data_IF_120263375340
#
_entry.id   IF_120263375340
#
_cell.length_a   1.000
_cell.length_b   1.000
_cell.length_c   1.000
_cell.angle_alpha   90.00
_cell.angle_beta   90.00
_cell.angle_gamma   90.00
#
_symmetry.space_group_name_H-M   'P 1'
#
loop_
_entity.id
_entity.type
_entity.pdbx_description
1 polymer ?
#
# COMPACT_ATOMS: atom_id res chain seq x y z
N UNK A 1 37.55 -87.56 -12.81
CA UNK A 1 37.06 -86.54 -12.79
C UNK A 1 37.44 -84.92 -13.52
N UNK A 2 36.42 -84.85 -14.27
CA UNK A 2 36.43 -83.79 -14.34
C UNK A 2 34.99 -82.74 -14.36
N UNK A 3 35.13 -81.77 -13.22
CA UNK A 3 33.71 -80.81 -12.79
C UNK A 3 34.16 -79.38 -13.79
N UNK A 4 32.74 -79.00 -14.32
CA UNK A 4 32.71 -78.03 -14.54
C UNK A 4 32.66 -76.46 -14.12
N UNK A 5 33.58 -76.18 -14.30
CA UNK A 5 33.37 -74.53 -13.79
C UNK A 5 33.58 -73.75 -14.57
N UNK A 6 31.75 -73.18 -15.04
CA UNK A 6 31.97 -72.04 -15.70
C UNK A 6 30.29 -71.94 -16.19
N UNK A 7 29.87 -70.96 -15.38
CA UNK A 7 28.09 -70.15 -15.41
C UNK A 7 27.78 -69.19 -14.36
N UNK A 8 28.88 -68.62 -13.50
CA UNK A 8 27.96 -67.98 -12.55
C UNK A 8 28.16 -66.14 -12.48
N UNK A 9 28.82 -65.75 -12.68
CA UNK A 9 29.73 -64.38 -13.08
C UNK A 9 28.70 -63.65 -13.76
N UNK A 10 28.14 -64.16 -15.08
CA UNK A 10 27.31 -63.13 -15.66
C UNK A 10 25.88 -62.42 -15.00
N UNK A 11 25.41 -63.44 -14.30
CA UNK A 11 24.07 -63.12 -13.74
C UNK A 11 24.27 -62.16 -12.63
N UNK A 12 25.04 -62.32 -11.79
CA UNK A 12 25.10 -60.75 -10.89
C UNK A 12 25.55 -59.70 -10.92
N UNK A 13 26.78 -59.19 -12.30
CA UNK A 13 26.74 -58.33 -12.66
C UNK A 13 25.44 -57.73 -13.07
N UNK A 14 24.49 -57.97 -14.01
CA UNK A 14 23.79 -57.43 -14.78
C UNK A 14 22.48 -57.05 -13.41
N UNK A 15 22.60 -57.69 -12.45
CA UNK A 15 21.15 -57.88 -11.52
C UNK A 15 21.67 -56.25 -10.61
N UNK A 16 23.00 -56.35 -10.16
CA UNK A 16 23.69 -55.62 -9.16
C UNK A 16 24.08 -53.61 -9.83
N UNK A 17 24.11 -53.98 -11.32
CA UNK A 17 24.21 -52.70 -11.99
C UNK A 17 22.59 -52.07 -12.57
N UNK A 18 21.72 -52.96 -12.35
CA UNK A 18 19.83 -51.94 -12.48
C UNK A 18 19.54 -52.12 -10.81
N UNK A 19 20.35 -52.98 -9.69
CA UNK A 19 20.17 -52.49 -8.54
C UNK A 19 20.73 -50.74 -8.24
N UNK A 20 21.83 -50.75 -8.65
CA UNK A 20 22.05 -49.20 -8.61
C UNK A 20 22.14 -48.41 -9.46
N UNK A 21 21.27 -48.92 -10.78
CA UNK A 21 21.13 -47.54 -11.45
C UNK A 21 19.06 -47.42 -10.58
N UNK A 22 18.49 -48.12 -9.86
CA UNK A 22 17.31 -48.32 -9.61
C UNK A 22 17.43 -47.16 -8.39
N UNK A 23 18.41 -47.33 -7.27
CA UNK A 23 18.89 -46.26 -6.21
C UNK A 23 19.47 -45.16 -6.42
N UNK A 24 20.15 -44.72 -7.94
CA UNK A 24 20.46 -43.73 -8.53
C UNK A 24 19.20 -42.91 -9.20
N UNK A 25 18.26 -43.40 -9.30
CA UNK A 25 16.95 -43.07 -9.99
C UNK A 25 15.75 -42.28 -8.88
N UNK A 26 15.96 -42.95 -7.46
CA UNK A 26 15.29 -42.25 -6.60
C UNK A 26 16.32 -41.51 -5.67
N UNK A 27 17.00 -40.84 -5.91
CA UNK A 27 17.41 -39.48 -5.06
C UNK A 27 17.58 -38.64 -5.98
N UNK A 28 16.76 -38.30 -6.74
CA UNK A 28 16.14 -36.81 -7.25
C UNK A 28 15.22 -36.77 -6.12
N UNK A 29 15.35 -36.45 -5.17
CA UNK A 29 14.29 -35.61 -3.91
C UNK A 29 14.02 -34.89 -4.75
N UNK A 30 12.27 -34.69 -4.67
CA UNK A 30 12.10 -33.09 -4.79
C UNK A 30 11.91 -32.05 -3.58
N UNK A 31 12.92 -31.61 -4.58
CA UNK A 31 13.50 -29.82 -3.71
C UNK A 31 12.37 -29.83 -3.23
N UNK A 32 12.02 -29.32 -2.12
CA UNK A 32 10.98 -28.75 -1.71
C UNK A 32 10.83 -27.01 -1.91
N UNK A 33 9.63 -27.37 -3.08
CA UNK A 33 9.09 -26.18 -3.44
C UNK A 33 8.95 -25.30 -2.77
N UNK A 34 9.65 -23.98 -2.24
CA UNK A 34 9.37 -23.16 -1.55
C UNK A 34 7.75 -22.39 -2.33
N UNK A 35 7.05 -22.77 -1.65
CA UNK A 35 5.51 -22.49 -2.34
C UNK A 35 5.18 -21.24 -1.23
N UNK A 36 3.98 -20.17 -1.85
CA UNK A 36 3.74 -19.23 -1.62
C UNK A 36 1.97 -19.39 -2.02
N UNK A 37 0.98 -19.53 -1.29
CA UNK A 37 -0.44 -19.73 -1.80
C UNK A 37 -1.07 -17.77 -1.26
N UNK A 38 -1.18 -17.21 -2.48
CA UNK A 38 -1.82 -15.77 -2.20
C UNK A 38 -3.50 -15.94 -2.40
N UNK A 39 -4.78 -15.88 -1.71
CA UNK A 39 -5.69 -15.86 -1.97
C UNK A 39 -6.86 -14.73 -1.34
N UNK A 40 -7.83 -14.78 -2.18
CA UNK A 40 -8.55 -13.82 -1.44
C UNK A 40 -9.58 -14.54 -0.44
N UNK A 41 -10.31 -13.66 0.77
CA UNK A 41 -11.01 -14.12 1.56
C UNK A 41 -12.22 -13.59 1.51
N UNK A 42 -13.32 -13.89 0.92
CA UNK A 42 -14.70 -12.90 1.29
C UNK A 42 -15.50 -13.00 2.19
N UNK A 43 -15.89 -12.08 2.94
CA UNK A 43 -16.73 -12.15 3.98
C UNK A 43 -18.17 -13.52 3.53
N UNK A 44 -18.42 -12.88 2.06
CA UNK A 44 -19.34 -14.07 1.46
C UNK A 44 -19.54 -13.80 0.19
N UNK A 45 -19.78 -14.43 -0.55
CA UNK A 45 -19.61 -14.70 -2.29
C UNK A 45 -21.23 -14.73 -2.87
N UNK A 46 -22.40 -14.33 -2.06
CA UNK A 46 -23.48 -13.63 -2.98
C UNK A 46 -23.50 -12.23 -1.95
N UNK A 47 -23.66 -11.16 -2.72
CA UNK A 47 -24.09 -10.08 -2.54
C UNK A 47 -25.00 -8.88 -3.05
N UNK A 48 -25.28 -7.58 -2.87
CA UNK A 48 -26.69 -7.62 -3.30
C UNK A 48 -26.05 -6.13 -4.01
N UNK A 49 -26.75 -5.99 -5.21
CA UNK A 49 -26.44 -4.51 -5.39
C UNK A 49 -26.40 -3.50 -5.18
N UNK A 50 -25.52 -2.59 -4.81
CA UNK A 50 -25.47 -1.37 -4.22
C UNK A 50 -24.92 -1.63 -2.57
N UNK A 51 -24.78 -2.82 -2.31
CA UNK A 51 -23.87 -3.22 -1.03
C UNK A 51 -22.58 -3.28 -0.99
N UNK A 52 -22.00 -2.97 0.14
CA UNK A 52 -20.68 -3.13 0.76
C UNK A 52 -20.08 -4.02 1.54
N UNK A 53 -18.93 -4.93 0.97
CA UNK A 53 -18.89 -6.26 1.40
C UNK A 53 -16.93 -6.04 1.35
N UNK A 54 -16.68 -6.66 2.65
CA UNK A 54 -15.05 -6.69 2.93
C UNK A 54 -14.50 -8.25 2.22
N UNK A 55 -13.40 -8.20 1.49
CA UNK A 55 -12.56 -9.02 1.36
C UNK A 55 -10.97 -8.66 1.65
N UNK A 56 -10.27 -9.96 2.46
CA UNK A 56 -9.21 -9.88 2.70
C UNK A 56 -8.11 -10.41 1.85
N UNK A 57 -6.86 -10.28 1.35
CA UNK A 57 -5.97 -10.59 0.70
C UNK A 57 -5.21 -11.79 2.03
N UNK A 58 -5.15 -12.90 1.84
CA UNK A 58 -4.18 -13.35 2.49
C UNK A 58 -2.88 -13.91 2.05
N UNK A 59 -2.29 -14.16 2.62
CA UNK A 59 -0.84 -14.73 2.40
C UNK A 59 -0.83 -16.39 3.73
N UNK A 60 -0.49 -17.02 2.77
CA UNK A 60 0.19 -18.48 3.65
C UNK A 60 1.00 -18.69 2.65
N UNK A 61 2.51 -18.71 3.64
CA UNK A 61 4.00 -19.38 3.54
C UNK A 61 4.53 -20.61 3.43
N UNK A 62 3.21 -21.44 3.69
CA UNK A 62 3.35 -22.70 3.76
C UNK A 62 4.13 -23.41 5.13
N UNK A 63 5.53 -23.46 4.78
CA UNK A 63 6.65 -23.64 5.91
C UNK A 63 7.89 -22.43 6.03
N UNK A 64 7.67 -21.92 4.91
CA UNK A 64 8.50 -21.12 4.44
C UNK A 64 8.45 -19.66 5.17
N UNK A 65 10.47 -19.32 5.80
CA UNK A 65 10.21 -17.71 6.41
C UNK A 65 9.96 -16.72 5.19
N UNK A 66 9.23 -15.80 5.20
CA UNK A 66 9.46 -15.01 4.14
C UNK A 66 9.78 -13.89 4.54
N UNK A 67 10.49 -12.33 4.41
CA UNK A 67 10.18 -10.98 4.73
C UNK A 67 9.89 -10.16 3.67
N UNK A 68 9.52 -10.15 2.60
CA UNK A 68 9.14 -9.30 1.89
C UNK A 68 8.15 -9.79 0.87
N UNK A 69 7.10 -9.01 0.06
CA UNK A 69 5.96 -9.24 -0.69
C UNK A 69 6.03 -8.41 -1.60
N UNK A 70 5.36 -8.04 -2.93
CA UNK A 70 4.92 -7.30 -4.46
C UNK A 70 3.29 -7.71 -4.37
N UNK A 71 2.45 -7.00 -4.59
CA UNK A 71 1.39 -7.52 -4.68
C UNK A 71 0.27 -6.81 -5.84
N UNK A 72 -0.24 -7.49 -6.70
CA UNK A 72 -0.63 -6.91 -7.77
C UNK A 72 -1.89 -7.55 -8.25
N UNK A 73 -3.46 -6.91 -8.18
CA UNK A 73 -4.21 -7.69 -8.29
C UNK A 73 -5.25 -6.71 -9.49
N UNK A 74 -6.42 -7.47 -9.75
CA UNK A 74 -7.35 -6.85 -11.08
C UNK A 74 -8.52 -7.30 -10.41
N UNK A 75 -9.63 -6.37 -10.34
CA UNK A 75 -11.07 -6.75 -10.33
C UNK A 75 -11.83 -5.76 -11.52
N UNK A 76 -13.18 -6.83 -11.54
CA UNK A 76 -14.16 -6.66 -12.19
C UNK A 76 -15.05 -5.35 -12.24
N UNK A 77 -14.14 -4.12 -12.70
CA UNK A 77 -14.93 -2.31 -12.43
C UNK A 77 -16.19 -1.97 -13.53
N UNK A 78 -16.80 -3.28 -14.20
CA UNK A 78 -18.30 -3.05 -14.24
C UNK A 78 -19.47 -3.35 -13.24
N UNK A 79 -18.94 -4.67 -12.61
CA UNK A 79 -19.58 -4.95 -11.41
C UNK A 79 -19.17 -4.92 -10.10
N UNK A 80 -17.74 -4.37 -9.46
CA UNK A 80 -17.37 -4.00 -8.63
C UNK A 80 -16.81 -2.40 -8.44
N UNK A 81 -17.18 -1.84 -7.28
CA UNK A 81 -16.31 -0.38 -6.83
C UNK A 81 -15.40 -0.75 -6.07
N UNK A 82 -14.07 -0.46 -5.84
CA UNK A 82 -13.53 -0.38 -4.98
C UNK A 82 -13.39 0.96 -3.98
N UNK A 83 -14.19 0.74 -3.03
CA UNK A 83 -13.75 1.75 -2.14
C UNK A 83 -13.27 1.86 -1.18
N UNK A 84 -12.16 1.37 -0.61
CA UNK A 84 -10.94 1.21 0.35
C UNK A 84 -10.19 0.44 0.53
N UNK A 85 -8.45 0.07 0.69
CA UNK A 85 -7.77 -0.38 0.69
C UNK A 85 -7.22 -0.16 2.11
N UNK A 86 -7.52 -1.13 3.09
CA UNK A 86 -6.50 -0.99 4.42
C UNK A 86 -5.48 -2.24 4.81
N UNK A 87 -4.37 -1.20 5.42
CA UNK A 87 -3.17 -2.22 5.86
C UNK A 87 -3.52 -2.25 7.35
N UNK A 88 -4.55 -1.97 8.21
CA UNK A 88 -4.58 -1.44 9.55
C UNK A 88 -4.51 -3.42 10.17
N UNK A 89 -5.18 -4.91 9.53
CA UNK A 89 -4.43 -5.65 10.22
C UNK A 89 -3.82 -6.36 9.51
N UNK A 90 -2.69 -5.94 8.86
CA UNK A 90 -1.76 -6.39 7.94
C UNK A 90 -1.03 -6.99 8.88
N UNK A 91 -0.35 -8.12 8.86
CA UNK A 91 1.18 -8.97 9.69
C UNK A 91 1.98 -7.77 8.90
N UNK A 92 2.16 -7.10 7.90
CA UNK A 92 3.41 -6.60 7.28
C UNK A 92 3.39 -5.50 8.28
N UNK A 93 4.45 -4.60 8.36
CA UNK A 93 4.83 -3.91 9.52
C UNK A 93 5.65 -2.80 8.26
N UNK A 94 6.44 -2.88 7.32
CA UNK A 94 7.27 -1.85 6.43
C UNK A 94 6.57 -2.09 5.35
N UNK A 95 6.47 -0.58 4.56
CA UNK A 95 5.32 -0.39 3.52
C UNK A 95 6.11 0.44 2.78
N UNK A 96 7.46 0.46 2.23
CA UNK A 96 8.13 0.71 0.69
C UNK A 96 6.85 1.58 -0.28
N UNK A 97 6.24 0.72 -0.72
CA UNK A 97 4.77 1.14 -1.92
C UNK A 97 3.43 0.61 -0.60
N UNK A 98 3.21 1.91 -0.58
CA UNK A 98 1.70 1.66 -0.23
C UNK A 98 0.69 1.22 -1.09
N UNK A 99 -0.54 0.35 -0.34
CA UNK A 99 -1.14 0.46 -1.46
C UNK A 99 -1.51 1.13 -1.83
N UNK A 100 -2.01 1.19 -3.45
CA UNK A 100 -1.87 2.26 -4.30
C UNK A 100 -3.55 1.85 -5.54
N UNK A 101 -4.20 2.45 -5.27
CA UNK A 101 -5.69 1.73 -6.68
C UNK A 101 -5.60 3.06 -7.85
N UNK A 102 -5.25 2.12 -9.00
CA UNK A 102 -5.33 2.67 -10.18
C UNK A 102 -7.48 2.27 -10.57
N UNK A 103 -7.95 3.15 -10.38
CA UNK A 103 -9.16 3.54 -10.56
C UNK A 103 -9.59 3.09 -12.09
N UNK A 104 -8.60 3.80 -13.30
CA UNK A 104 -9.03 3.48 -14.62
C UNK A 104 -8.86 2.27 -14.84
N UNK A 105 -7.57 1.11 -14.28
CA UNK A 105 -7.61 -0.26 -14.95
C UNK A 105 -7.88 -0.90 -13.88
N UNK A 106 -8.62 -0.69 -12.47
CA UNK A 106 -9.15 -1.41 -11.87
C UNK A 106 -8.53 -2.32 -11.22
N UNK A 107 -7.29 -1.53 -10.80
CA UNK A 107 -6.02 -2.45 -10.22
C UNK A 107 -5.60 -2.17 -9.12
N UNK A 108 -5.10 -2.87 -8.39
CA UNK A 108 -4.06 -2.17 -6.84
C UNK A 108 -2.83 -2.88 -7.01
N UNK A 109 -1.78 -2.03 -5.77
CA UNK A 109 -0.53 -2.57 -6.69
C UNK A 109 -0.28 -1.99 -5.21
N UNK A 110 0.82 -2.88 -4.50
CA UNK A 110 1.44 -2.61 -3.18
C UNK A 110 3.14 -3.39 -3.00
N UNK A 111 3.95 -2.77 -2.04
CA UNK A 111 4.93 -3.70 -1.58
C UNK A 111 5.29 -3.17 -0.06
N UNK A 112 5.30 -4.25 0.47
CA UNK A 112 5.20 -4.89 1.66
C UNK A 112 6.17 -6.08 2.58
N UNK A 113 6.40 -5.38 3.81
CA UNK A 113 7.83 -6.46 4.17
C UNK A 113 7.77 -6.71 5.18
N UNK A 114 8.72 -7.64 6.35
CA UNK A 114 8.66 -7.79 7.76
C UNK A 114 9.93 -8.06 7.86
N UNK A 115 10.59 -6.95 8.63
CA UNK A 115 12.10 -7.23 8.91
C UNK A 115 12.23 -8.29 10.13
N UNK A 116 13.40 -9.30 9.62
CA UNK A 116 13.44 -10.07 10.48
C UNK A 116 13.05 -11.51 9.90
N UNK A 117 11.75 -11.43 9.19
CA UNK A 117 11.28 -12.95 8.45
C UNK A 117 10.22 -12.80 9.61
N UNK A 118 8.76 -13.64 8.46
CA UNK A 118 7.78 -14.41 9.68
C UNK A 118 7.44 -15.66 8.58
N UNK A 119 6.99 -16.73 9.16
CA UNK A 119 5.73 -17.52 8.79
C UNK A 119 4.54 -17.25 8.92
N UNK A 120 4.30 -16.77 7.65
CA UNK A 120 2.44 -16.47 7.46
C UNK A 120 2.06 -17.70 7.48
N UNK A 121 0.47 -17.37 8.15
CA UNK A 121 -0.42 -18.91 8.08
C UNK A 121 -1.76 -17.78 8.07
N UNK A 122 -2.60 -17.83 6.87
CA UNK A 122 -3.78 -16.76 6.53
C UNK A 122 -3.20 -15.81 7.07
N UNK A 123 -2.40 -14.49 6.98
CA UNK A 123 -1.69 -13.75 7.25
C UNK A 123 -2.56 -12.69 6.40
N UNK A 124 -3.59 -11.72 7.13
CA UNK A 124 -3.95 -11.11 6.58
C UNK A 124 -2.61 -10.48 5.90
N UNK A 125 -2.66 -9.52 4.33
CA UNK A 125 -2.06 -8.51 3.67
C UNK A 125 -2.82 -7.30 3.49
N UNK A 126 -3.60 -7.49 3.28
CA UNK A 126 -4.38 -6.21 2.75
C UNK A 126 -6.03 -6.66 3.12
N UNK A 127 -6.87 -5.58 3.67
CA UNK A 127 -8.21 -5.85 3.21
C UNK A 127 -9.03 -4.84 2.50
N UNK A 128 -9.76 -5.11 1.77
CA UNK A 128 -10.32 -4.07 0.76
C UNK A 128 -12.11 -4.03 1.59
N UNK A 129 -12.62 -2.87 0.83
CA UNK A 129 -14.39 -2.48 0.90
C UNK A 129 -14.44 -2.57 -0.51
N UNK A 130 -15.13 -3.33 -1.01
CA UNK A 130 -16.36 -3.56 -2.43
C UNK A 130 -17.35 -3.16 -2.27
N UNK A 131 -18.21 -2.17 -3.18
CA UNK A 131 -19.11 -2.22 -3.39
C UNK A 131 -19.68 -2.81 -4.84
N UNK A 132 -21.01 -3.47 -4.31
CA UNK A 132 -21.36 -4.06 -5.65
C UNK A 132 -22.65 -3.03 -7.00
N UNK A 133 -21.81 -3.14 -7.76
CA UNK A 133 -22.20 -2.07 -9.01
C UNK A 133 -23.81 -1.91 -9.35
N UNK A 134 -23.49 -3.61 -10.12
CA UNK A 134 -23.96 -3.88 -11.60
C UNK A 134 -24.17 -5.09 -10.94
N UNK A 135 -25.28 -5.72 -11.22
CA UNK A 135 -25.66 -7.73 -11.69
C UNK A 135 -25.16 -8.53 -12.37
N UNK A 136 -24.94 -9.37 -11.77
CA UNK A 136 -23.63 -10.31 -12.69
C UNK A 136 -22.36 -10.54 -11.92
N UNK A 137 -21.59 -11.46 -12.49
CA UNK A 137 -20.63 -12.37 -11.65
C UNK A 137 -19.41 -11.09 -11.44
N UNK A 138 -18.86 -10.71 -10.59
CA UNK A 138 -17.72 -9.91 -9.99
C UNK A 138 -16.41 -10.68 -9.76
N UNK A 139 -15.52 -10.26 -10.01
CA UNK A 139 -14.08 -11.18 -9.94
C UNK A 139 -12.64 -10.19 -9.35
N UNK A 140 -12.30 -11.35 -8.90
CA UNK A 140 -10.76 -10.76 -8.19
C UNK A 140 -9.45 -11.93 -8.53
N UNK A 141 -8.55 -11.06 -9.21
CA UNK A 141 -7.64 -12.18 -10.02
C UNK A 141 -6.44 -11.17 -9.31
N UNK A 142 -5.44 -12.01 -8.84
CA UNK A 142 -3.96 -11.74 -8.69
C UNK A 142 -3.32 -11.72 -10.03
N UNK A 143 -2.52 -10.84 -10.72
CA UNK A 143 -1.01 -10.65 -11.70
C UNK A 143 -0.04 -11.39 -11.07
N UNK A 144 0.36 -12.94 -11.48
CA UNK A 144 1.23 -13.60 -11.06
C UNK A 144 2.57 -12.75 -11.73
N UNK A 145 2.29 -12.11 -13.06
CA UNK A 145 3.83 -11.58 -13.23
C UNK A 145 4.04 -10.75 -12.93
N UNK A 146 3.36 -9.63 -11.73
CA UNK A 146 3.71 -8.19 -11.10
C UNK A 146 3.54 -8.73 -9.52
N UNK A 147 3.41 -10.04 -8.93
CA UNK A 147 3.31 -10.35 -7.67
C UNK A 147 4.68 -11.22 -7.48
N UNK A 148 4.88 -11.08 -6.62
CA UNK A 148 6.43 -12.43 -5.65
C UNK A 148 6.01 -12.28 -3.99
N UNK A 149 6.39 -13.36 -3.96
CA UNK A 149 7.00 -13.11 -1.89
C UNK A 149 8.49 -13.86 -2.34
N UNK A 150 9.03 -13.55 -0.96
CA UNK A 150 10.42 -13.35 -1.03
C UNK A 150 11.15 -13.94 -0.06
N UNK A 151 12.03 -14.81 0.09
CA UNK A 151 12.69 -15.58 1.52
C UNK A 151 12.97 -14.63 2.17
N UNK A 152 13.25 -15.05 3.09
CA UNK A 152 14.38 -14.68 4.32
C UNK A 152 15.75 -15.13 4.00
N UNK A 153 16.14 -15.12 2.69
CA UNK A 153 17.76 -16.08 3.35
C UNK A 153 18.66 -14.95 2.74
N UNK A 154 18.25 -13.53 2.55
CA UNK A 154 19.61 -12.26 1.91
C UNK A 154 19.34 -12.87 1.11
N UNK A 155 19.05 -13.39 -0.26
CA UNK A 155 19.38 -13.69 -1.51
C UNK A 155 18.66 -12.82 -2.23
N UNK A 156 17.31 -12.68 -1.48
CA UNK A 156 16.16 -11.76 -2.44
C UNK A 156 15.33 -13.67 -3.68
N UNK A 157 15.45 -14.25 -2.97
CA UNK A 157 15.10 -15.84 -3.66
C UNK A 157 13.71 -15.71 -3.63
N UNK A 158 12.46 -15.91 -4.67
CA UNK A 158 11.48 -15.63 -4.76
C UNK A 158 10.38 -16.99 -4.52
N UNK A 159 9.75 -17.44 -4.15
CA UNK A 159 8.76 -18.55 -3.40
C UNK A 159 8.40 -18.95 -4.62
N UNK A 160 7.98 -19.94 -5.10
CA UNK A 160 7.05 -20.28 -5.81
C UNK A 160 5.46 -19.63 -5.93
N UNK A 161 4.67 -18.63 -6.31
CA UNK A 161 3.37 -18.00 -6.30
C UNK A 161 2.35 -18.97 -6.72
N UNK A 162 1.48 -19.48 -5.70
CA UNK A 162 0.06 -20.03 -6.17
C UNK A 162 -1.01 -18.80 -5.55
N UNK A 163 -1.82 -18.27 -6.91
CA UNK A 163 -2.81 -17.66 -6.83
C UNK A 163 -4.15 -17.81 -6.73
N UNK A 164 -5.22 -18.04 -5.66
CA UNK A 164 -6.73 -18.46 -5.75
C UNK A 164 -7.58 -16.90 -6.13
N UNK A 165 -8.04 -16.87 -7.65
CA UNK A 165 -8.95 -15.89 -7.68
C UNK A 165 -10.02 -15.90 -6.87
N UNK A 166 -10.66 -15.03 -6.69
CA UNK A 166 -12.01 -15.04 -6.04
C UNK A 166 -13.51 -14.35 -6.78
N UNK A 167 -14.64 -14.82 -6.76
CA UNK A 167 -15.91 -14.25 -7.42
C UNK A 167 -17.53 -14.50 -6.65
N UNK A 168 -17.78 -13.39 -7.20
CA UNK A 168 -18.63 -12.97 -6.12
C UNK A 168 -20.20 -13.22 -7.64
N UNK A 169 -20.79 -13.47 -6.62
CA UNK A 169 -22.27 -13.18 -7.41
C UNK A 169 -23.36 -12.07 -6.96
N UNK A 170 -23.43 -11.14 -7.47
CA UNK A 170 -23.81 -10.16 -7.62
C UNK A 170 -25.46 -10.26 -8.13
N UNK A 171 -26.78 -9.78 -6.77
CA UNK A 171 -27.99 -10.00 -7.41
C UNK A 171 -28.88 -9.15 -7.06
N UNK A 172 -29.95 -8.69 -7.75
CA UNK A 172 -30.09 -7.60 -7.66
C UNK A 172 -31.11 -7.08 -6.58
N UNK A 173 -31.39 -8.25 -5.97
CA UNK A 173 -32.50 -7.66 -4.70
C UNK A 173 -32.03 -7.65 -3.27
N UNK A 174 -31.74 -7.37 -2.75
CA UNK A 174 -31.78 -7.22 -1.27
C UNK A 174 -32.63 -5.89 -1.03
N UNK A 175 -33.78 -6.53 0.13
CA UNK A 175 -34.57 -5.74 0.61
C UNK A 175 -33.31 -4.06 1.50
N UNK A 176 -32.20 -4.69 1.93
CA UNK A 176 -31.37 -3.75 2.62
C UNK A 176 -30.22 -3.12 1.70
N UNK A 177 -30.19 -2.84 0.65
CA UNK A 177 -29.50 -1.98 -0.10
C UNK A 177 -29.86 -0.24 0.11
N UNK A 178 -28.97 0.05 1.21
CA UNK A 178 -29.24 1.50 1.40
C UNK A 178 -27.58 2.31 0.43
N UNK A 179 -28.93 3.36 -0.69
CA UNK A 179 -28.19 3.96 -1.07
C UNK A 179 -27.84 5.70 -0.88
N UNK A 180 -26.20 5.22 -0.04
CA UNK A 180 -25.80 6.78 0.96
C UNK A 180 -25.82 8.18 -0.31
N UNK A 181 -25.71 8.98 0.32
CA UNK A 181 -25.20 10.27 -0.23
C UNK A 181 -24.55 11.37 0.58
N UNK A 182 -23.26 11.85 0.52
CA UNK A 182 -23.08 12.27 0.93
C UNK A 182 -22.57 13.74 0.11
N UNK A 183 -23.81 14.94 0.46
CA UNK A 183 -23.50 16.33 0.08
C UNK A 183 -21.86 17.20 0.19
N UNK A 184 -20.96 16.89 1.23
CA UNK A 184 -20.12 17.14 1.57
C UNK A 184 -18.80 16.99 1.11
N UNK A 185 -18.51 15.87 0.88
CA UNK A 185 -17.74 14.56 0.28
C UNK A 185 -18.48 13.22 -1.07
N UNK A 186 -19.06 13.97 -1.77
CA UNK A 186 -19.44 13.12 -2.85
C UNK A 186 -18.99 12.56 -3.65
N UNK A 187 -17.54 12.17 -3.41
CA UNK A 187 -17.04 11.33 -4.05
C UNK A 187 -15.33 10.65 -3.31
N UNK A 188 -16.26 9.49 -2.73
CA UNK A 188 -15.04 8.51 -1.48
C UNK A 188 -13.62 8.69 -1.82
N UNK A 189 -13.53 8.89 -3.03
CA UNK A 189 -11.77 8.75 -3.18
C UNK A 189 -11.14 10.21 -3.58
N UNK A 190 -11.90 11.07 -3.36
CA UNK A 190 -11.13 12.57 -2.90
C UNK A 190 -11.24 13.08 -1.57
N UNK A 191 -10.25 14.33 -1.31
CA UNK A 191 -9.57 15.09 -0.09
C UNK A 191 -10.86 15.94 -0.35
N UNK A 192 -11.14 16.02 0.50
CA UNK A 192 -12.12 17.73 0.92
C UNK A 192 -11.59 18.46 2.12
N UNK A 193 -11.51 19.97 2.20
CA UNK A 193 -11.11 20.35 3.11
C UNK A 193 -12.35 21.13 3.95
N UNK A 194 -13.46 20.14 4.24
CA UNK A 194 -14.65 20.62 4.39
C UNK A 194 -14.60 19.47 5.98
N UNK A 195 -14.72 19.99 7.07
CA UNK A 195 -14.83 19.17 8.40
C UNK A 195 -16.53 18.93 8.93
N UNK A 196 -17.33 19.16 7.97
CA UNK A 196 -18.69 18.95 8.30
C UNK A 196 -19.10 17.98 7.47
N UNK A 197 -19.53 16.51 7.98
CA UNK A 197 -20.33 15.30 6.62
C UNK A 197 -21.82 15.33 7.40
N UNK A 198 -21.98 15.49 5.78
CA UNK A 198 -23.39 15.44 5.71
C UNK A 198 -23.77 14.04 4.99
N UNK A 199 -24.39 13.19 5.12
CA UNK A 199 -25.24 11.63 4.77
C UNK A 199 -26.36 11.64 4.68
N UNK A 200 -27.26 11.32 3.43
CA UNK A 200 -28.20 10.77 3.48
C UNK A 200 -28.95 9.81 2.83
N UNK A 201 -29.93 8.91 3.14
CA UNK A 201 -30.50 7.69 2.63
C UNK A 201 -31.59 8.06 2.08
N UNK A 202 -32.09 7.18 2.03
CA UNK A 202 -33.82 6.62 1.74
C UNK A 202 -34.16 6.22 2.52
N UNK A 203 -35.18 6.88 4.21
CA UNK A 203 -35.50 6.49 5.15
C UNK A 203 -36.91 5.35 4.47
N UNK A 204 -36.64 4.27 5.02
CA UNK A 204 -38.22 3.49 4.35
C UNK A 204 -38.79 3.34 5.71
N UNK A 205 -40.44 3.50 5.14
CA UNK A 205 -41.37 3.44 6.76
C UNK A 205 -41.24 2.31 7.65
N UNK A 206 -41.80 2.54 8.92
CA UNK A 206 -41.15 1.56 9.96
C UNK A 206 -39.64 1.08 10.29
N UNK A 207 -38.82 1.45 9.48
CA UNK A 207 -37.78 0.73 9.05
C UNK A 207 -36.43 1.65 10.57
N UNK A 208 -36.37 0.74 11.17
CA UNK A 208 -34.79 1.05 12.41
C UNK A 208 -33.45 1.18 11.36
N UNK A 209 -32.78 1.54 12.28
CA UNK A 209 -31.24 2.04 11.75
C UNK A 209 -30.63 2.14 13.26
N UNK A 210 -29.20 1.63 12.51
CA UNK A 210 -28.28 1.78 13.66
C UNK A 210 -27.33 2.32 13.19
N UNK A 211 -26.68 3.30 12.92
CA UNK A 211 -25.17 4.02 12.74
C UNK A 211 -24.16 4.63 13.21
N UNK A 212 -23.41 4.84 13.00
CA UNK A 212 -21.89 5.35 13.70
C UNK A 212 -20.96 6.12 12.65
N UNK A 213 -19.91 6.50 12.70
CA UNK A 213 -19.32 7.02 12.38
C UNK A 213 -18.18 7.01 12.97
N UNK A 214 -16.96 6.43 12.40
CA UNK A 214 -15.44 5.09 12.69
C UNK A 214 -14.42 5.75 11.73
N UNK A 215 -13.38 5.31 12.14
CA UNK A 215 -11.85 5.52 11.81
C UNK A 215 -11.68 3.84 11.02
N UNK A 216 -12.55 3.07 11.99
CA UNK A 216 -12.13 1.35 11.61
C UNK A 216 -12.97 1.07 10.27
N UNK A 217 -12.72 0.48 9.51
CA UNK A 217 -13.10 -0.05 8.17
C UNK A 217 -13.93 -0.92 7.69
N UNK A 218 -13.70 -1.96 9.71
CA UNK A 218 -14.66 -3.19 9.50
C UNK A 218 -15.37 -2.92 10.33
N UNK A 219 -15.66 -2.06 11.34
CA UNK A 219 -16.39 -1.46 11.97
C UNK A 219 -17.79 -2.15 11.61
N UNK A 220 -18.86 -2.43 12.14
CA UNK A 220 -20.20 -2.69 12.44
C UNK A 220 -20.63 -2.30 13.35
N UNK A 221 -22.32 -1.33 12.80
CA UNK A 221 -22.79 -0.89 14.12
C UNK A 221 -23.48 -1.78 15.23
N UNK A 222 -23.49 -1.11 16.41
CA UNK A 222 -24.29 -2.27 17.23
C UNK A 222 -25.97 -2.18 16.68
N UNK A 223 -26.36 -3.07 17.17
CA UNK A 223 -28.16 -2.99 17.25
C UNK A 223 -28.97 -2.29 18.05
N UNK A 224 -28.53 -0.98 18.71
CA UNK A 224 -29.02 0.48 19.01
C UNK A 224 -29.70 1.23 18.06
N UNK A 225 -31.29 1.62 17.99
CA UNK A 225 -31.88 2.26 16.95
C UNK A 225 -31.44 3.93 17.27
N UNK A 226 -30.61 4.06 16.61
CA UNK A 226 -30.57 5.91 16.37
C UNK A 226 -32.30 6.49 15.59
N UNK A 227 -32.44 7.90 16.03
CA UNK A 227 -33.46 8.09 16.39
C UNK A 227 -33.11 8.78 14.66
N UNK A 228 -33.64 8.76 12.88
CA UNK A 228 -33.27 9.54 12.11
C UNK A 228 -34.66 9.80 11.05
N UNK A 229 -34.20 10.95 10.30
CA UNK A 229 -35.42 10.86 8.89
C UNK A 229 -34.51 10.47 8.13
N UNK A 230 -33.62 9.77 7.99
CA UNK A 230 -32.58 9.44 6.65
C UNK A 230 -31.48 10.70 6.65
N UNK A 231 -31.59 11.12 7.29
CA UNK A 231 -30.16 11.86 7.61
C UNK A 231 -28.91 11.86 8.68
N UNK A 232 -27.69 11.96 8.36
CA UNK A 232 -27.02 12.38 9.53
C UNK A 232 -26.17 13.41 9.36
N UNK A 233 -25.88 14.46 10.31
CA UNK A 233 -24.59 15.49 10.35
C UNK A 233 -23.71 15.19 11.56
N UNK A 234 -22.31 15.74 10.99
CA UNK A 234 -21.04 15.32 12.00
C UNK A 234 -20.53 16.41 11.69
N UNK A 235 -20.28 17.37 12.50
CA UNK A 235 -19.29 18.74 12.77
C UNK A 235 -18.27 18.34 13.17
N UNK A 236 -16.67 19.02 13.13
CA UNK A 236 -15.81 18.89 13.51
C UNK A 236 -14.60 17.29 13.59
N UNK A 237 -15.07 16.62 12.16
CA UNK A 237 -14.29 15.66 12.25
C UNK A 237 -13.27 15.83 11.99
N UNK A 238 -11.98 14.84 12.51
CA UNK A 238 -10.81 14.83 12.54
C UNK A 238 -10.05 14.82 11.24
N UNK A 239 -9.16 15.18 10.50
CA UNK A 239 -8.39 14.94 9.26
C UNK A 239 -8.25 13.29 9.24
N UNK A 240 -8.01 12.66 8.33
CA UNK A 240 -7.42 11.60 8.34
C UNK A 240 -9.38 10.77 6.80
N UNK A 241 -8.98 9.19 7.17
CA UNK A 241 -10.60 8.63 6.32
C UNK A 241 -10.84 8.00 7.94
N UNK A 242 -12.10 8.39 7.58
CA UNK A 242 -13.60 8.15 8.10
C UNK A 242 -14.36 7.06 7.74
N UNK A 243 -15.30 6.59 8.01
CA UNK A 243 -16.50 5.22 7.47
C UNK A 243 -17.81 5.91 8.22
N UNK A 244 -18.77 6.34 7.52
CA UNK A 244 -19.93 6.31 8.41
C UNK A 244 -20.44 4.98 7.77
N UNK A 245 -21.32 4.22 8.81
CA UNK A 245 -21.13 2.82 8.82
C UNK A 245 -22.87 2.44 9.46
N UNK A 246 -23.70 2.22 8.25
CA UNK A 246 -25.23 2.21 8.79
C UNK A 246 -25.76 0.88 8.15
N UNK A 247 -26.85 -0.11 9.05
CA UNK A 247 -27.64 -0.78 8.80
C UNK A 247 -28.74 -0.48 8.93
N UNK A 248 -30.00 -1.31 8.28
CA UNK A 248 -30.99 -1.26 8.33
C UNK A 248 -32.19 -2.31 8.85
N UNK A 249 -32.82 -2.40 9.93
CA UNK A 249 -33.71 -3.46 10.16
C UNK A 249 -34.83 -3.09 9.64
N UNK A 250 -35.63 -3.36 8.60
CA UNK A 250 -36.84 -3.30 8.49
C UNK A 250 -38.16 -3.70 9.17
N UNK A 251 -39.43 -3.50 9.26
CA UNK A 251 -40.75 -4.06 10.01
C UNK A 251 -40.55 -5.35 10.35
N UNK A 252 -40.41 -5.76 11.14
CA UNK A 252 -40.73 -7.61 11.57
C UNK A 252 -39.65 -8.68 11.43
N UNK A 253 -38.42 -7.83 10.56
CA UNK A 253 -37.01 -8.46 10.15
C UNK A 253 -36.03 -8.10 11.05
N UNK A 254 -34.93 -8.97 11.09
CA UNK A 254 -33.50 -9.13 11.68
C UNK A 254 -32.71 -7.44 10.81
N UNK A 255 -32.06 -7.24 11.79
CA UNK A 255 -30.51 -6.20 11.06
C UNK A 255 -30.30 -6.84 9.82
N UNK A 256 -30.18 -6.27 8.53
CA UNK A 256 -29.52 -6.42 7.73
C UNK A 256 -27.51 -6.06 7.30
N UNK A 257 -27.31 -6.17 6.35
CA UNK A 257 -25.72 -6.25 6.28
C UNK A 257 -25.27 -4.67 6.55
N UNK A 258 -24.64 -4.29 6.78
CA UNK A 258 -23.90 -2.96 6.93
C UNK A 258 -23.64 -2.19 5.95
N UNK A 259 -23.80 -1.16 5.30
CA UNK A 259 -23.60 -0.74 4.19
C UNK A 259 -22.51 0.66 4.77
N UNK A 260 -21.60 1.41 4.06
CA UNK A 260 -20.53 1.87 3.87
C UNK A 260 -20.18 3.10 3.22
N UNK A 261 -19.54 3.92 3.69
CA UNK A 261 -19.47 5.24 2.82
C UNK A 261 -18.40 5.84 3.68
N UNK A 262 -16.99 5.65 2.82
CA UNK A 262 -16.49 6.85 3.22
C UNK A 262 -15.95 7.92 2.50
N UNK A 263 -15.31 8.75 3.92
CA UNK A 263 -14.97 9.96 3.90
C UNK A 263 -13.15 10.69 4.20
N UNK A 264 -12.97 11.48 3.10
CA UNK A 264 -11.59 12.05 3.15
C UNK A 264 -11.33 12.90 3.47
N UNK A 265 -11.28 13.29 4.64
CA UNK A 265 -10.98 15.22 5.64
C UNK A 265 -9.33 15.29 5.54
N UNK A 266 -9.41 16.50 4.93
CA UNK A 266 -8.23 17.69 5.37
C UNK A 266 -8.23 19.15 5.19
N UNK A 267 -8.39 19.53 6.67
CA UNK A 267 -8.55 21.00 6.78
C UNK A 267 -6.81 21.33 6.93
N UNK A 268 -6.23 20.99 7.53
CA UNK A 268 -4.63 20.89 7.63
C UNK A 268 -3.67 21.76 6.33
N UNK A 269 -3.34 22.53 6.12
CA UNK A 269 -2.52 23.04 4.95
C UNK A 269 -1.13 22.11 5.12
N UNK A 270 -0.69 21.68 4.32
CA UNK A 270 0.59 20.89 4.50
C UNK A 270 2.21 22.04 5.27
N UNK A 271 3.08 21.48 5.96
CA UNK A 271 3.61 21.97 7.10
C UNK A 271 4.63 23.08 6.42
N UNK A 272 4.78 24.33 7.28
CA UNK A 272 5.69 25.13 6.52
C UNK A 272 7.22 25.18 6.37
N UNK A 273 7.82 25.84 5.56
CA UNK A 273 8.97 25.45 4.79
C UNK A 273 9.50 26.42 4.54
N UNK A 274 10.95 26.39 3.98
CA UNK A 274 11.62 27.51 3.47
C UNK A 274 12.48 27.21 2.15
N UNK A 275 11.88 27.60 1.17
CA UNK A 275 12.62 27.60 0.15
C UNK A 275 14.22 28.25 -0.19
N UNK A 276 15.19 27.62 -0.71
CA UNK A 276 16.60 27.66 -1.20
C UNK A 276 16.49 28.19 -2.37
N UNK A 277 17.68 29.09 -2.58
CA UNK A 277 18.55 28.88 -3.76
C UNK A 277 20.06 28.42 -3.85
N UNK A 278 19.98 27.88 -5.13
CA UNK A 278 21.34 27.88 -5.64
C UNK A 278 21.98 28.01 -6.90
N UNK A 279 23.27 28.03 -7.10
CA UNK A 279 23.45 28.66 -8.78
C UNK A 279 24.89 27.67 -9.19
N UNK A 280 24.87 27.99 -10.00
CA UNK A 280 26.75 27.63 -10.94
C UNK A 280 26.59 25.61 -10.95
N UNK A 281 25.80 25.16 -10.76
CA UNK A 281 25.51 23.66 -11.05
C UNK A 281 25.56 23.58 -12.04
N UNK A 282 26.66 22.79 -12.43
CA UNK A 282 27.15 22.52 -13.58
C UNK A 282 25.67 21.81 -14.42
N UNK A 283 24.89 20.61 -13.65
CA UNK A 283 23.53 19.88 -14.68
C UNK A 283 22.42 20.89 -15.27
N UNK A 284 22.82 22.45 -14.26
CA UNK A 284 21.50 23.18 -14.22
C UNK A 284 21.93 24.84 -15.42
N UNK A 285 23.14 24.20 -16.19
CA UNK A 285 23.35 25.38 -17.08
C UNK A 285 24.51 26.43 -16.20
N UNK A 286 24.68 26.33 -15.26
CA UNK A 286 24.86 27.42 -14.49
C UNK A 286 23.78 28.32 -13.92
N UNK A 287 22.67 28.08 -14.03
CA UNK A 287 21.35 29.15 -14.29
C UNK A 287 20.72 28.90 -12.20
N UNK A 288 20.51 29.91 -12.13
CA UNK A 288 19.99 29.83 -10.90
C UNK A 288 18.48 29.16 -10.61
N UNK A 289 18.88 28.35 -9.48
CA UNK A 289 17.75 27.28 -8.99
C UNK A 289 17.30 27.81 -7.92
N UNK A 290 15.43 27.14 -8.26
CA UNK A 290 15.08 27.22 -6.09
C UNK A 290 14.85 25.93 -5.85
N UNK A 291 14.82 25.33 -4.54
CA UNK A 291 14.44 24.01 -3.98
C UNK A 291 13.86 24.26 -2.92
N UNK A 292 12.87 23.50 -3.11
CA UNK A 292 11.74 23.57 -2.43
C UNK A 292 11.39 22.35 -1.95
N UNK A 293 11.12 21.84 -0.83
CA UNK A 293 9.94 20.64 -0.48
C UNK A 293 9.13 20.60 0.70
N UNK A 294 8.15 20.22 1.10
CA UNK A 294 7.49 20.25 2.37
C UNK A 294 6.66 18.67 2.65
N UNK A 295 6.10 18.28 3.61
CA UNK A 295 5.10 17.10 3.62
C UNK A 295 3.81 17.50 4.08
N UNK A 296 2.86 16.80 3.73
CA UNK A 296 1.34 17.22 4.09
C UNK A 296 1.42 15.75 4.98
N UNK A 297 0.34 15.60 6.10
CA UNK A 297 0.34 14.18 7.01
C UNK A 297 -0.88 13.68 6.50
N UNK A 298 -1.82 14.25 5.72
CA UNK A 298 -3.33 13.88 5.95
C UNK A 298 -3.67 13.11 4.06
N UNK A 299 -3.19 14.49 3.84
CA UNK A 299 -3.78 14.05 2.29
C UNK A 299 -2.62 13.89 1.30
N UNK A 300 -1.73 14.44 1.82
CA UNK A 300 -0.27 14.74 0.97
C UNK A 300 -0.04 15.45 -0.13
N UNK A 301 1.09 15.96 -0.77
CA UNK A 301 1.33 16.84 -1.64
C UNK A 301 0.71 16.41 -2.73
N UNK A 302 -0.11 17.80 -3.27
CA UNK A 302 -0.51 17.19 -5.03
C UNK A 302 0.57 17.78 -5.75
N UNK A 303 0.46 19.31 -6.00
CA UNK A 303 1.75 20.00 -6.74
C UNK A 303 2.29 21.20 -5.95
N UNK A 304 2.98 21.87 -6.75
CA UNK A 304 3.89 23.29 -6.00
C UNK A 304 3.82 24.13 -7.34
N UNK A 305 2.99 24.97 -7.24
CA UNK A 305 3.00 26.32 -8.03
C UNK A 305 3.96 27.54 -7.56
N UNK A 306 4.77 28.17 -8.66
CA UNK A 306 5.81 29.17 -8.13
C UNK A 306 5.10 30.66 -8.97
N UNK A 307 5.07 31.58 -8.33
CA UNK A 307 5.11 32.87 -8.88
C UNK A 307 6.24 33.65 -8.48
N UNK A 308 7.10 33.94 -10.07
CA UNK A 308 7.61 35.26 -9.77
C UNK A 308 7.24 36.50 -10.13
N UNK A 309 7.54 37.62 -9.52
CA UNK A 309 6.91 39.06 -9.39
C UNK A 309 6.90 39.15 -10.37
N UNK A 310 5.44 39.60 -11.06
CA UNK A 310 5.07 40.43 -12.20
C UNK A 310 4.02 39.21 -12.86
N UNK A 311 4.61 37.94 -12.30
CA UNK A 311 4.17 36.60 -13.22
C UNK A 311 2.70 36.11 -12.38
N UNK A 312 1.75 35.30 -12.95
CA UNK A 312 0.90 34.46 -12.38
C UNK A 312 1.64 33.26 -11.98
N UNK A 313 0.69 32.50 -11.19
CA UNK A 313 1.35 31.45 -10.53
C UNK A 313 1.64 30.72 -11.54
N UNK A 314 2.14 29.54 -11.92
CA UNK A 314 2.17 28.22 -12.73
C UNK A 314 3.05 26.75 -11.95
N UNK A 315 2.22 25.60 -12.53
CA UNK A 315 2.84 24.36 -11.23
C UNK A 315 4.18 24.28 -12.05
N UNK A 316 5.08 23.77 -10.88
CA UNK A 316 6.49 23.81 -10.78
C UNK A 316 6.70 22.36 -10.32
N UNK A 317 8.09 21.95 -10.42
CA UNK A 317 9.06 20.83 -9.47
C UNK A 317 10.15 21.16 -9.30
N UNK A 318 10.56 21.06 -8.13
CA UNK A 318 11.68 20.96 -7.37
C UNK A 318 12.45 20.15 -7.80
N UNK A 319 14.07 20.74 -8.60
CA UNK A 319 14.26 22.02 -8.48
C UNK A 319 13.82 22.85 -9.83
N UNK A 320 13.50 24.31 -9.37
CA UNK A 320 12.65 25.33 -10.32
C UNK A 320 13.82 26.38 -10.85
N UNK A 321 13.99 26.31 -11.94
CA UNK A 321 15.05 27.29 -12.88
C UNK A 321 14.42 28.62 -13.12
N UNK A 322 15.11 29.51 -12.27
CA UNK A 322 14.74 30.67 -11.98
C UNK A 322 14.60 31.76 -13.40
N UNK A 323 13.29 32.09 -14.28
CA UNK A 323 13.40 32.57 -15.50
C UNK A 323 14.34 33.59 -15.08
N UNK A 324 14.13 34.60 -14.39
CA UNK A 324 14.79 36.30 -14.04
C UNK A 324 15.35 36.68 -12.78
N UNK A 325 16.45 35.99 -12.64
CA UNK A 325 17.44 35.98 -11.05
C UNK A 325 18.02 37.31 -11.02
N UNK A 326 17.44 38.26 -10.10
CA UNK A 326 17.79 39.76 -9.93
C UNK A 326 17.70 39.79 -8.54
N UNK A 327 18.72 40.02 -8.07
CA UNK A 327 18.65 40.96 -6.43
C UNK A 327 17.39 41.45 -6.20
N UNK A 328 17.13 41.05 -4.77
CA UNK A 328 15.53 41.64 -4.58
C UNK A 328 14.65 41.64 -5.46
N UNK A 329 14.26 40.88 -5.69
CA UNK A 329 13.26 40.13 -6.66
C UNK A 329 12.65 38.99 -5.03
N UNK A 330 10.91 39.02 -5.31
CA UNK A 330 10.48 37.98 -4.39
C UNK A 330 9.82 36.83 -5.45
N UNK A 331 10.08 35.59 -4.96
CA UNK A 331 9.40 34.49 -5.51
C UNK A 331 8.72 33.63 -4.60
N UNK A 332 7.38 33.30 -5.01
CA UNK A 332 6.83 33.07 -3.88
C UNK A 332 5.96 31.53 -4.57
N UNK A 333 5.79 30.60 -3.38
CA UNK A 333 5.82 28.75 -3.65
C UNK A 333 4.39 28.56 -2.83
N UNK A 334 3.84 28.15 -3.09
CA UNK A 334 2.61 27.44 -3.21
C UNK A 334 2.72 26.09 -3.16
N UNK A 335 2.73 25.40 -1.65
CA UNK A 335 2.40 23.87 -1.72
C UNK A 335 0.80 23.82 -1.61
N UNK A 336 0.64 22.74 -2.24
CA UNK A 336 -1.16 22.58 -2.47
C UNK A 336 -0.79 20.72 -2.45
N UNK A 337 -1.94 20.58 -1.04
CA UNK A 337 -2.07 19.63 -1.07
C UNK A 337 -3.26 18.65 -1.36
N UNK A 338 -3.97 17.54 -1.33
CA UNK A 338 -4.60 16.74 -2.38
C UNK A 338 -6.42 17.17 -1.78
N UNK A 339 -6.13 18.08 -0.79
CA UNK A 339 -7.68 18.33 -0.46
C UNK A 339 -7.66 19.81 -1.22
N UNK A 340 -6.73 20.60 -1.39
CA UNK A 340 -6.51 21.94 -2.08
C UNK A 340 -6.20 22.92 -0.97
N UNK A 341 -5.83 22.31 0.33
CA UNK A 341 -5.35 23.45 1.09
C UNK A 341 -3.87 24.08 0.61
N UNK A 342 -3.33 24.85 1.24
CA UNK A 342 -2.09 25.73 0.08
C UNK A 342 -1.59 26.40 1.39
N UNK A 343 -0.42 26.13 1.57
CA UNK A 343 0.74 26.64 2.08
C UNK A 343 1.54 27.49 1.13
N UNK A 344 2.18 28.50 1.91
CA UNK A 344 2.95 29.72 0.88
C UNK A 344 4.18 29.98 1.96
N UNK A 345 5.11 29.86 1.08
CA UNK A 345 6.25 30.30 1.12
C UNK A 345 7.11 31.31 0.36
N UNK A 346 7.77 32.50 0.70
CA UNK A 346 8.15 33.69 -0.02
C UNK A 346 9.92 33.61 0.49
N UNK A 347 10.15 33.83 -0.61
CA UNK A 347 11.86 34.08 -0.73
C UNK A 347 12.48 35.41 -1.75
N UNK A 348 13.26 36.16 -1.14
CA UNK A 348 13.51 37.41 -1.65
C UNK A 348 14.69 36.92 -1.57
N UNK A 349 15.12 37.15 -3.40
CA UNK A 349 16.33 36.66 -3.48
C UNK A 349 17.68 37.75 -3.41
N UNK A 350 18.67 37.21 -2.64
CA UNK A 350 19.98 37.94 -2.00
C UNK A 350 20.60 37.47 -3.22
N UNK A 351 22.61 38.17 -3.19
CA UNK A 351 23.39 37.70 -3.94
C UNK A 351 23.31 36.14 -3.55
N UNK A 352 23.12 35.66 -4.67
CA UNK A 352 23.18 34.45 -4.14
C UNK A 352 24.36 34.02 -3.52
N UNK A 353 24.83 33.57 -2.11
CA UNK A 353 26.16 33.03 -1.79
C UNK A 353 25.68 31.56 -1.75
N UNK A 354 26.68 31.09 -2.33
CA UNK A 354 26.85 29.62 -2.76
C UNK A 354 26.90 29.15 -1.55
N UNK A 355 25.55 28.33 -0.96
CA UNK A 355 25.55 27.15 0.04
C UNK A 355 26.27 26.41 -0.59
N UNK A 356 27.41 26.08 0.24
CA UNK A 356 28.42 25.56 0.02
C UNK A 356 27.87 23.73 0.53
N UNK A 357 26.88 23.32 -0.76
CA UNK A 357 26.73 21.60 -0.89
C UNK A 357 28.10 21.02 -0.90
N UNK A 358 29.10 21.54 -1.46
CA UNK A 358 30.33 21.12 -0.86
C UNK A 358 30.82 20.62 0.61
N UNK A 359 30.29 22.01 1.90
CA UNK A 359 30.50 21.42 3.21
C UNK A 359 29.53 20.64 3.62
N UNK A 360 27.99 20.36 3.10
CA UNK A 360 27.41 19.17 3.51
C UNK A 360 28.16 18.15 2.90
N UNK A 361 27.99 17.72 1.76
CA UNK A 361 29.09 16.81 1.11
C UNK A 361 30.08 15.86 1.95
N UNK A 362 30.88 17.22 2.33
CA UNK A 362 32.41 16.91 2.88
C UNK A 362 32.05 16.60 4.11
N UNK A 363 31.53 16.64 5.50
CA UNK A 363 30.59 16.23 6.77
C UNK A 363 30.17 14.72 6.33
N UNK A 364 29.69 14.86 5.59
CA UNK A 364 29.10 13.08 5.31
C UNK A 364 30.18 11.91 4.89
N UNK A 365 30.70 13.01 3.93
CA UNK A 365 32.06 12.11 3.28
C UNK A 365 33.34 11.82 4.03
N UNK A 366 33.29 12.56 5.48
CA UNK A 366 34.43 12.61 6.26
C UNK A 366 34.01 11.71 7.75
N UNK A 367 32.40 11.99 7.67
CA UNK A 367 31.77 11.18 8.80
C UNK A 367 31.87 9.28 7.93
N UNK A 368 31.68 9.12 6.91
CA UNK A 368 31.70 7.74 6.63
C UNK A 368 33.27 7.58 6.50
N UNK A 369 34.36 8.08 5.93
CA UNK A 369 35.26 7.38 6.24
C UNK A 369 35.89 7.23 7.61
N UNK A 370 35.58 8.39 8.61
CA UNK A 370 35.94 8.14 9.70
C UNK A 370 35.05 7.03 10.45
N UNK A 371 33.93 6.30 10.16
CA UNK A 371 33.10 5.40 10.32
C UNK A 371 34.00 3.58 9.86
N UNK A 372 34.58 4.03 8.37
CA UNK A 372 34.53 2.87 7.81
C UNK A 372 36.17 3.07 8.75
N UNK A 373 36.95 3.65 8.71
CA UNK A 373 38.29 3.63 9.71
C UNK A 373 37.94 3.09 11.43
N UNK A 374 36.89 3.41 11.62
CA UNK A 374 36.26 2.54 13.11
C UNK A 374 36.00 0.87 13.00
N UNK A 375 35.28 1.47 11.88
CA UNK A 375 35.14 -0.70 11.25
C UNK A 375 36.12 -1.62 11.25
N UNK A 376 37.20 -1.08 10.28
CA UNK A 376 38.21 -1.82 9.96
C UNK A 376 39.41 -2.01 11.11
N UNK A 377 39.42 -0.98 12.39
CA UNK A 377 40.42 -1.08 13.51
C UNK A 377 39.61 -2.18 14.18
N UNK A 378 38.42 -1.59 14.12
CA UNK A 378 37.66 -3.23 15.28
C UNK A 378 37.55 -4.22 15.12
N UNK A 379 37.81 -4.55 13.30
CA UNK A 379 37.88 -5.78 12.79
C UNK A 379 39.27 -6.55 13.18
N UNK A 380 40.24 -5.44 12.75
CA UNK A 380 41.81 -5.77 13.12
C UNK A 380 42.05 -6.41 15.07
N UNK A 381 41.61 -5.65 15.99
CA UNK A 381 41.15 -5.95 17.29
C UNK A 381 40.53 -7.15 17.49
N UNK A 382 39.58 -7.32 16.63
CA UNK A 382 38.58 -8.74 17.37
C UNK A 382 39.49 -10.02 15.95
N UNK A 383 40.08 -9.66 14.87
CA UNK A 383 41.13 -10.67 14.48
C UNK A 383 42.33 -10.82 15.66
N UNK A 384 43.13 -9.86 15.93
CA UNK A 384 44.63 -10.20 16.81
C UNK A 384 44.20 -10.58 18.27
N UNK A 385 43.00 -10.37 18.77
CA UNK A 385 42.24 -11.03 20.05
C UNK A 385 41.84 -12.79 19.75
N UNK A 386 41.10 -13.23 18.99
CA UNK A 386 41.05 -14.67 17.65
C UNK A 386 42.73 -15.05 17.94
N UNK A 387 43.56 -14.40 17.26
CA UNK A 387 45.31 -15.45 16.83
C UNK A 387 45.66 -15.16 18.28
N UNK A 388 45.10 -14.87 19.57
CA UNK A 388 45.88 -14.91 20.67
C UNK A 388 45.23 -15.83 22.01
N UNK A 389 44.60 -16.56 21.61
CA UNK A 389 43.25 -17.84 22.17
C UNK A 389 44.43 -19.20 21.73
N UNK A 390 44.28 -19.70 22.52
CA UNK A 390 45.53 -20.63 22.34
C UNK A 390 44.37 -22.48 21.93
#
# INVERSE_FOLDING_TARGET
>A
MKFPYQHFTRGCAKTILIAVLCIAGFGLGAQPTNAAILRFDPEKNTVSRGETFVVSLLLDSEETVMNAMEGTFDYSKDTLELISVSRGESFLTLWPQEPTHDQENARVTFTGGIPGGTLAKNGVVVSMIFRAKQEGTGTLTIDETSSGVYLNDGLGTAAQLISEPATFEIINTSPFALLLFCATHPNENKWYPENTIRIRWEAKPNAEYSFEMTTDALKIPDDIVEETNGEYTMEKIADGISYFVIKEKPEGQDWGPATRYRTMTDTTPPEPFTPQTAKDLPEYEKKAILIFSTVDRASGIDHYEIKEEGESFSTATSPYIIKKARKGRTLTVHAIDAAGNIQTADITLTETTNVALEKLFSWAVILITIGLVGAMVLIAIVMKKRSLRP
#
